data_IF_288701334189
#
_entry.id   IF_288701334189
#
_cell.length_a   1.000
_cell.length_b   1.000
_cell.length_c   1.000
_cell.angle_alpha   90.00
_cell.angle_beta   90.00
_cell.angle_gamma   90.00
#
_symmetry.space_group_name_H-M   'P 1'
#
loop_
_entity.id
_entity.type
_entity.pdbx_description
1 polymer ?
#
# COMPACT_ATOMS: atom_id res chain seq x y z
N UNK A 1 -10.24 -12.70 -1.68
CA UNK A 1 -9.09 -11.83 -1.23
C UNK A 1 -8.54 -12.74 0.03
N UNK A 2 -7.81 -13.29 -0.07
CA UNK A 2 -6.88 -14.16 0.96
C UNK A 2 -5.82 -13.19 1.32
N UNK A 3 -5.89 -12.22 2.17
CA UNK A 3 -4.52 -11.09 3.18
C UNK A 3 -3.49 -12.84 3.50
N UNK A 4 -2.56 -12.50 2.11
CA UNK A 4 -1.19 -12.92 3.00
C UNK A 4 -0.21 -11.62 3.14
N UNK A 5 0.57 -11.79 3.68
CA UNK A 5 2.01 -10.45 3.81
C UNK A 5 2.96 -11.29 3.85
N UNK A 6 4.33 -11.15 2.76
CA UNK A 6 5.47 -11.10 3.14
C UNK A 6 6.63 -10.56 3.59
N UNK A 7 7.19 -10.67 4.27
CA UNK A 7 8.12 -10.07 4.60
C UNK A 7 9.10 -10.13 4.51
N UNK A 8 10.37 -8.87 3.68
CA UNK A 8 11.27 -9.35 3.54
C UNK A 8 12.30 -7.84 4.25
N UNK A 9 13.48 -8.32 4.27
CA UNK A 9 14.76 -7.13 4.75
C UNK A 9 15.31 -7.33 3.55
N UNK A 10 15.80 -6.32 3.39
CA UNK A 10 16.73 -5.84 1.95
C UNK A 10 17.19 -4.76 2.85
N UNK A 11 18.79 -4.89 2.11
CA UNK A 11 19.93 -4.02 2.67
C UNK A 11 19.84 -3.27 1.64
N UNK A 12 20.52 -1.62 2.01
CA UNK A 12 20.43 -0.50 0.74
C UNK A 12 21.84 -0.58 0.36
N UNK A 13 22.50 -2.21 0.07
CA UNK A 13 23.76 -2.00 -0.06
C UNK A 13 24.32 -2.95 -1.60
N UNK A 14 25.54 -2.86 -2.10
CA UNK A 14 25.43 -3.39 -3.44
C UNK A 14 25.02 -4.82 -3.98
N UNK A 15 24.72 -5.52 -4.86
CA UNK A 15 24.36 -7.00 -4.96
C UNK A 15 25.41 -7.61 -4.82
N UNK A 16 26.34 -7.80 -4.25
CA UNK A 16 27.05 -8.71 -3.65
C UNK A 16 27.29 -9.85 -2.21
N UNK A 17 26.10 -9.06 -1.09
CA UNK A 17 25.76 -9.68 0.02
C UNK A 17 24.53 -9.63 0.00
N UNK A 18 23.49 -10.03 -0.64
CA UNK A 18 22.25 -10.84 -0.06
C UNK A 18 22.28 -11.86 0.32
N UNK A 19 21.47 -11.77 1.81
CA UNK A 19 20.49 -12.88 2.68
C UNK A 19 19.56 -11.98 2.36
N UNK A 20 18.68 -13.23 1.96
CA UNK A 20 17.17 -12.83 2.11
C UNK A 20 16.19 -13.66 2.45
N UNK A 21 15.86 -13.35 3.46
CA UNK A 21 14.76 -14.19 4.62
C UNK A 21 13.24 -13.45 4.00
N UNK A 22 12.09 -15.06 4.08
CA UNK A 22 11.07 -15.60 3.26
C UNK A 22 10.21 -15.48 4.84
N UNK A 23 8.84 -14.42 5.02
CA UNK A 23 8.03 -15.06 5.77
C UNK A 23 6.91 -15.40 4.33
N UNK A 24 6.08 -16.75 5.36
CA UNK A 24 4.90 -17.42 4.75
C UNK A 24 4.19 -17.81 6.10
N UNK A 25 2.82 -17.16 5.77
CA UNK A 25 1.65 -17.74 6.92
C UNK A 25 0.53 -18.13 5.95
N UNK A 26 0.78 -19.92 6.33
CA UNK A 26 -0.30 -20.62 6.69
C UNK A 26 0.66 -21.47 7.43
N UNK A 27 0.91 -21.75 8.32
CA UNK A 27 0.94 -23.06 9.52
C UNK A 27 2.69 -22.31 9.72
N UNK A 28 2.91 -22.56 11.08
CA UNK A 28 3.80 -22.21 11.62
C UNK A 28 5.53 -22.48 11.38
N UNK A 29 6.11 -21.60 10.43
CA UNK A 29 7.41 -21.73 9.71
C UNK A 29 7.81 -20.10 9.53
N UNK A 30 7.99 -19.78 10.92
CA UNK A 30 8.75 -18.18 10.94
C UNK A 30 9.67 -18.56 10.91
N UNK A 31 10.09 -17.76 9.58
CA UNK A 31 11.51 -18.53 9.40
C UNK A 31 12.14 -17.14 10.28
N UNK A 32 13.84 -18.13 10.77
CA UNK A 32 14.27 -17.51 12.48
C UNK A 32 15.01 -16.06 12.14
N UNK A 33 15.26 -15.47 10.96
CA UNK A 33 15.57 -14.36 11.12
C UNK A 33 15.30 -13.00 10.20
N UNK A 34 13.60 -13.11 10.28
CA UNK A 34 12.95 -12.22 9.09
C UNK A 34 12.93 -10.77 9.83
N UNK A 35 13.46 -10.56 11.28
CA UNK A 35 14.12 -8.89 11.97
C UNK A 35 15.54 -9.49 12.08
N UNK A 36 16.77 -8.65 12.32
CA UNK A 36 17.50 -8.76 12.98
C UNK A 36 17.79 -8.40 14.36
N UNK A 37 18.25 -9.68 15.34
CA UNK A 37 18.50 -9.37 16.83
C UNK A 37 19.42 -8.27 16.84
N UNK A 38 18.93 -6.89 17.15
CA UNK A 38 19.82 -5.90 17.32
C UNK A 38 19.54 -5.18 18.89
N UNK A 39 20.36 -4.42 18.99
CA UNK A 39 19.83 -3.46 19.78
C UNK A 39 19.41 -2.06 19.37
N UNK A 40 19.61 -1.66 17.82
CA UNK A 40 19.01 -0.73 17.28
C UNK A 40 17.34 -1.00 17.35
N UNK A 41 16.21 0.60 17.47
CA UNK A 41 15.17 0.12 17.25
C UNK A 41 14.66 0.06 15.81
N UNK A 42 13.44 -1.20 15.85
CA UNK A 42 12.98 -1.28 14.87
C UNK A 42 11.73 -0.32 14.59
N UNK A 43 11.72 0.45 13.53
CA UNK A 43 10.55 1.96 13.29
C UNK A 43 9.89 0.91 12.11
N UNK A 44 8.48 1.14 12.36
CA UNK A 44 7.74 0.55 11.34
C UNK A 44 6.41 2.16 11.96
N UNK A 45 6.21 2.85 10.24
CA UNK A 45 5.50 3.81 10.22
C UNK A 45 5.36 4.42 11.17
N UNK A 46 6.10 5.34 12.08
CA UNK A 46 6.10 5.76 12.93
C UNK A 46 5.95 5.47 14.30
N UNK A 47 5.98 4.20 14.69
CA UNK A 47 5.94 3.50 15.59
C UNK A 47 7.39 2.84 16.31
N UNK A 48 8.03 2.89 17.06
CA UNK A 48 9.24 2.27 17.83
C UNK A 48 9.09 0.87 18.27
N UNK A 49 10.15 -0.32 18.14
CA UNK A 49 9.52 -1.37 19.15
C UNK A 49 11.26 -1.67 19.30
N UNK A 50 11.45 -2.49 19.86
CA UNK A 50 12.37 -3.11 20.68
C UNK A 50 12.64 -3.98 19.56
N UNK A 51 13.69 -4.38 18.97
CA UNK A 51 13.79 -5.51 17.91
C UNK A 51 13.63 -6.98 18.37
N UNK A 52 14.14 -7.15 19.44
CA UNK A 52 14.03 -8.73 20.48
C UNK A 52 12.82 -8.99 21.43
N UNK A 53 12.54 -7.63 21.86
CA UNK A 53 11.29 -7.85 23.27
C UNK A 53 10.27 -7.40 22.23
N UNK A 54 9.62 -6.94 21.33
CA UNK A 54 8.91 -6.89 20.70
C UNK A 54 8.42 -7.43 19.63
N UNK A 55 9.39 -8.88 19.17
CA UNK A 55 9.09 -9.48 17.85
C UNK A 55 8.05 -10.34 17.11
N UNK A 56 7.11 -10.48 18.21
CA UNK A 56 5.62 -10.65 17.66
C UNK A 56 4.93 -9.31 17.76
N UNK A 57 4.60 -7.98 18.45
CA UNK A 57 4.37 -6.76 18.24
C UNK A 57 4.69 -6.48 16.50
N UNK A 58 5.69 -6.81 16.39
CA UNK A 58 6.76 -6.18 15.33
C UNK A 58 6.12 -7.48 14.18
N UNK A 59 6.09 -8.35 14.06
CA UNK A 59 5.29 -9.01 13.00
C UNK A 59 3.72 -9.20 13.27
N UNK A 60 3.06 -8.92 13.65
CA UNK A 60 1.40 -8.63 13.81
C UNK A 60 1.12 -7.22 13.56
N UNK A 61 2.36 -5.99 13.49
CA UNK A 61 2.20 -4.79 13.34
C UNK A 61 2.10 -5.06 11.33
N UNK A 62 3.10 -5.80 11.08
CA UNK A 62 3.33 -5.86 9.93
C UNK A 62 2.23 -6.32 8.94
N UNK A 63 1.81 -7.45 9.47
CA UNK A 63 0.88 -8.76 8.74
C UNK A 63 -0.17 -7.90 8.86
N UNK A 64 -0.17 -6.85 9.44
CA UNK A 64 -1.83 -6.12 9.11
C UNK A 64 -1.76 -5.08 8.48
N UNK A 65 -0.66 -4.70 7.35
CA UNK A 65 -0.69 -4.09 6.61
C UNK A 65 -1.29 -4.55 5.39
N UNK A 66 -2.60 -3.89 4.36
CA UNK A 66 -3.06 -4.85 3.38
C UNK A 66 -2.08 -4.50 2.26
N UNK A 67 -1.48 -6.00 1.70
CA UNK A 67 -0.88 -6.25 0.99
C UNK A 67 -1.21 -6.43 -0.29
N UNK A 68 -1.33 -5.67 -1.39
CA UNK A 68 -1.51 -5.92 -2.63
C UNK A 68 -0.51 -6.36 -3.63
N UNK A 69 -0.52 -7.01 -4.41
CA UNK A 69 0.24 -7.46 -5.25
C UNK A 69 -0.10 -8.11 -6.68
N UNK A 70 0.76 -8.58 -7.78
CA UNK A 70 0.44 -8.92 -8.93
C UNK A 70 -0.54 -9.80 -9.14
N UNK A 71 -1.77 -9.52 -9.67
CA UNK A 71 -3.01 -10.45 -10.00
C UNK A 71 -3.25 -10.81 -11.37
N UNK A 72 -3.81 -11.91 -12.08
CA UNK A 72 -4.17 -12.62 -12.83
C UNK A 72 -5.58 -12.78 -12.94
N UNK A 73 -5.99 -12.97 -14.16
CA UNK A 73 -7.79 -13.65 -14.54
C UNK A 73 -8.74 -12.58 -14.19
N UNK A 74 -8.29 -11.14 -13.96
CA UNK A 74 -9.05 -10.27 -14.00
C UNK A 74 -10.02 -9.52 -15.33
N UNK A 75 -11.29 -9.29 -15.08
CA UNK A 75 -11.50 -8.65 -16.15
C UNK A 75 -10.56 -7.98 -16.58
N UNK A 76 -10.91 -8.21 -18.74
CA UNK A 76 -9.47 -7.18 -19.18
C UNK A 76 -10.03 -5.58 -19.03
N UNK A 77 -8.67 -5.09 -18.83
CA UNK A 77 -8.37 -3.48 -18.90
C UNK A 77 -8.67 -2.51 -20.28
N UNK A 78 -9.66 -2.06 -20.33
CA UNK A 78 -9.85 -1.40 -21.24
C UNK A 78 -10.78 -1.82 -22.79
N UNK A 79 -11.40 -3.02 -22.50
CA UNK A 79 -12.40 -3.59 -23.15
C UNK A 79 -11.89 -5.05 -23.46
N UNK A 80 -12.36 -5.99 -24.15
CA UNK A 80 -12.15 -7.41 -24.50
C UNK A 80 -11.11 -7.78 -24.87
N UNK A 81 -10.01 -6.82 -25.37
CA UNK A 81 -8.63 -7.21 -25.41
C UNK A 81 -7.62 -7.18 -24.91
N UNK A 82 -8.23 -6.10 -23.76
CA UNK A 82 -7.46 -5.83 -22.47
C UNK A 82 -6.66 -6.75 -21.77
N UNK A 83 -5.72 -5.99 -21.53
CA UNK A 83 -4.78 -6.56 -20.49
C UNK A 83 -5.22 -7.65 -19.40
N UNK A 84 -5.19 -8.92 -18.74
CA UNK A 84 -5.87 -9.62 -18.02
C UNK A 84 -4.86 -10.23 -16.50
N UNK A 85 -3.74 -9.30 -16.68
CA UNK A 85 -2.58 -9.49 -15.25
C UNK A 85 -1.65 -8.28 -15.34
N UNK A 86 -1.44 -7.76 -14.41
CA UNK A 86 -0.49 -6.79 -13.80
C UNK A 86 0.71 -7.21 -13.73
N UNK A 87 1.29 -8.41 -14.29
CA UNK A 87 2.56 -8.73 -13.59
C UNK A 87 3.36 -8.33 -14.79
N UNK A 88 4.56 -7.63 -14.11
CA UNK A 88 5.86 -7.27 -15.20
C UNK A 88 5.34 -6.04 -15.51
N UNK A 89 4.19 -4.81 -14.86
CA UNK A 89 4.07 -3.52 -15.43
C UNK A 89 3.41 -2.85 -14.14
N UNK A 90 2.72 -3.79 -13.39
CA UNK A 90 1.91 -3.13 -12.12
C UNK A 90 2.47 -2.16 -10.87
N UNK A 91 3.75 -2.79 -10.53
CA UNK A 91 4.65 -3.07 -9.61
C UNK A 91 4.34 -1.91 -8.76
N UNK A 92 4.99 -0.54 -9.28
CA UNK A 92 4.06 1.00 -8.48
C UNK A 92 2.52 1.34 -8.50
N UNK A 93 2.27 0.94 -9.71
CA UNK A 93 0.84 0.58 -8.78
C UNK A 93 -0.01 0.13 -7.71
N UNK A 94 0.31 -1.05 -7.48
CA UNK A 94 -0.03 -1.98 -6.38
C UNK A 94 0.62 -1.36 -5.28
N UNK A 95 2.14 -0.44 -5.35
CA UNK A 95 3.08 0.20 -4.61
C UNK A 95 1.88 1.31 -4.13
N UNK A 96 1.28 2.28 -4.68
CA UNK A 96 0.61 3.12 -4.69
C UNK A 96 -0.49 2.70 -3.93
N UNK A 97 -1.27 1.98 -4.54
CA UNK A 97 -2.40 1.14 -3.57
C UNK A 97 -2.35 0.63 -2.06
N UNK A 98 -1.13 0.26 -1.58
CA UNK A 98 -0.88 -0.12 -0.38
C UNK A 98 -0.45 1.12 0.20
N UNK A 99 -0.08 2.40 -0.07
CA UNK A 99 -0.32 3.65 0.80
C UNK A 99 -1.29 4.04 1.02
N UNK A 100 -2.42 4.20 -0.34
CA UNK A 100 -3.38 4.21 -0.02
C UNK A 100 -4.28 3.49 1.14
N UNK A 101 -4.51 2.32 0.51
CA UNK A 101 -5.13 1.25 1.48
C UNK A 101 -4.35 1.86 3.27
N UNK A 102 -3.02 1.78 3.23
CA UNK A 102 -2.69 2.16 4.55
C UNK A 102 -3.14 3.51 5.02
N UNK A 103 -3.08 4.53 4.38
CA UNK A 103 -4.11 5.92 4.38
C UNK A 103 -5.60 5.80 5.03
N UNK A 104 -6.08 5.09 4.44
CA UNK A 104 -7.68 4.48 4.71
C UNK A 104 -7.37 3.75 5.73
N UNK A 105 -6.79 2.55 6.27
CA UNK A 105 -6.85 2.22 7.34
C UNK A 105 -6.45 2.95 8.27
N UNK A 106 -5.82 3.95 8.54
CA UNK A 106 -5.69 4.66 9.89
C UNK A 106 -6.83 5.74 9.69
N UNK A 107 -7.12 6.35 8.56
CA UNK A 107 -8.35 7.26 8.58
C UNK A 107 -9.67 6.94 9.44
N UNK A 108 -10.08 5.50 8.84
CA UNK A 108 -11.05 4.46 9.18
C UNK A 108 -10.81 3.82 10.73
N UNK A 109 -9.57 2.91 11.08
CA UNK A 109 -9.70 2.43 12.23
C UNK A 109 -8.82 2.56 13.16
N UNK A 110 -7.90 3.94 12.28
CA UNK A 110 -7.14 3.77 13.74
C UNK A 110 -5.55 3.12 13.26
N UNK A 111 -4.17 4.00 13.64
CA UNK A 111 -2.71 3.37 13.18
C UNK A 111 -2.97 2.25 14.12
N UNK A 112 -3.38 1.96 15.34
CA UNK A 112 -3.15 1.05 16.70
C UNK A 112 -4.16 -0.14 16.17
N UNK A 113 -4.93 -0.43 14.68
CA UNK A 113 -6.09 -1.57 14.62
C UNK A 113 -4.61 -2.45 13.97
N UNK A 114 -4.80 -3.71 14.33
CA UNK A 114 -3.86 -5.13 13.75
C UNK A 114 -5.54 -5.81 13.70
N UNK A 115 -5.22 -6.17 12.31
CA UNK A 115 -5.42 -7.56 11.83
C UNK A 115 -5.69 -8.93 12.09
N UNK A 116 -6.68 -9.63 12.54
CA UNK A 116 -6.99 -10.80 12.92
C UNK A 116 -7.79 -11.66 11.59
N UNK A 117 -7.31 -12.87 11.28
CA UNK A 117 -7.60 -13.18 10.09
C UNK A 117 -9.43 -14.13 10.45
N UNK A 118 -9.65 -13.53 11.83
CA UNK A 118 -11.32 -14.09 11.67
C UNK A 118 -11.99 -13.00 11.39
N UNK A 119 -11.70 -11.42 11.57
CA UNK A 119 -11.89 -10.63 11.39
C UNK A 119 -12.92 -10.11 10.49
N UNK A 120 -13.95 -9.84 11.17
CA UNK A 120 -15.68 -9.28 10.53
C UNK A 120 -15.57 -7.79 10.28
N UNK A 121 -14.99 -7.41 10.74
CA UNK A 121 -14.73 -5.82 10.57
C UNK A 121 -15.41 -5.15 9.55
N UNK A 122 -16.80 -4.61 9.53
CA UNK A 122 -17.23 -3.91 8.41
C UNK A 122 -16.44 -2.91 7.55
N UNK A 123 -15.99 -2.14 8.43
CA UNK A 123 -15.21 -0.62 8.11
C UNK A 123 -14.11 -1.44 7.11
N UNK A 124 -12.94 -2.44 8.02
CA UNK A 124 -11.68 -2.83 7.36
C UNK A 124 -12.38 -3.44 6.01
N UNK A 125 -13.33 -4.73 5.40
CA UNK A 125 -13.90 -5.06 4.49
C UNK A 125 -14.72 -4.06 3.47
N UNK A 126 -14.67 -3.14 3.91
CA UNK A 126 -15.30 -1.72 3.19
C UNK A 126 -14.33 -1.18 2.53
N UNK A 127 -13.24 -0.68 2.90
CA UNK A 127 -11.39 -0.38 2.66
C UNK A 127 -11.01 -1.47 1.65
N UNK A 128 -10.58 -2.83 1.93
CA UNK A 128 -10.51 -3.89 0.98
C UNK A 128 -10.91 -4.11 -0.47
N UNK A 129 -12.48 -3.79 -0.06
CA UNK A 129 -13.59 -3.99 -1.33
C UNK A 129 -13.13 -2.70 -2.52
N UNK A 130 -12.31 -1.42 -1.95
CA UNK A 130 -11.84 -0.48 -2.63
C UNK A 130 -10.98 -0.70 -3.57
N UNK A 131 -10.24 -2.43 -3.55
CA UNK A 131 -8.89 -1.89 -4.36
C UNK A 131 -8.89 -3.34 -4.73
N UNK A 132 -10.44 -3.91 -4.97
CA UNK A 132 -10.35 -5.17 -5.35
C UNK A 132 -10.48 -5.57 -7.05
N UNK A 133 -10.00 -6.16 -7.92
CA UNK A 133 -9.64 -5.80 -9.93
C UNK A 133 -11.04 -5.96 -10.08
N UNK A 134 -11.64 -5.08 -9.95
CA UNK A 134 -13.46 -4.90 -10.66
C UNK A 134 -12.98 -3.55 -11.18
N UNK A 135 -14.00 -3.05 -11.74
CA UNK A 135 -14.15 -2.15 -12.52
C UNK A 135 -14.96 -1.10 -12.08
N UNK A 136 -15.73 -1.03 -10.73
CA UNK A 136 -16.64 -0.86 -9.80
C UNK A 136 -15.67 -0.83 -8.95
N UNK A 137 -14.69 -0.82 -8.28
CA UNK A 137 -13.89 -0.81 -7.41
C UNK A 137 -12.53 0.62 -7.25
N UNK A 138 -12.68 1.81 -6.65
CA UNK A 138 -12.17 2.96 -6.87
C UNK A 138 -10.79 3.32 -7.40
N UNK A 139 -10.49 2.25 -6.73
CA UNK A 139 -9.10 2.27 -6.33
C UNK A 139 -7.76 0.88 -7.45
N UNK A 140 -9.05 0.12 -7.70
CA UNK A 140 -8.64 -0.97 -8.49
C UNK A 140 -7.38 -0.98 -9.43
N UNK A 141 -6.93 -2.15 -10.11
CA UNK A 141 -5.68 -1.68 -10.70
C UNK A 141 -6.65 -0.97 -12.43
N UNK A 142 -7.77 -1.55 -12.97
CA UNK A 142 -8.55 -1.03 -13.84
C UNK A 142 -8.06 0.86 -13.69
N UNK A 143 -8.83 1.36 -12.81
CA UNK A 143 -9.32 2.11 -12.06
C UNK A 143 -7.93 3.32 -12.44
N UNK A 144 -6.64 2.64 -11.57
CA UNK A 144 -5.26 3.21 -11.71
C UNK A 144 -4.99 3.37 -13.08
N UNK A 145 -5.04 2.10 -14.04
CA UNK A 145 -4.36 1.90 -15.12
C UNK A 145 -4.79 2.45 -16.41
N UNK A 146 -6.30 3.00 -16.06
CA UNK A 146 -7.15 4.15 -16.97
C UNK A 146 -7.10 5.13 -16.46
N UNK A 147 -6.76 5.72 -15.67
CA UNK A 147 -6.40 6.91 -15.34
C UNK A 147 -4.90 7.31 -15.85
N UNK A 148 -4.30 6.94 -15.72
CA UNK A 148 -2.66 7.14 -16.00
C UNK A 148 -2.83 7.61 -17.76
N UNK A 149 -3.93 7.26 -18.27
CA UNK A 149 -3.82 7.95 -19.33
C UNK A 149 -3.77 9.47 -19.42
N UNK A 150 -4.56 10.03 -18.75
CA UNK A 150 -4.27 10.84 -17.92
C UNK A 150 -3.02 12.25 -17.60
N UNK A 151 -1.92 11.03 -17.47
CA UNK A 151 -0.38 11.43 -17.09
C UNK A 151 0.25 11.04 -17.94
N UNK A 152 -0.43 10.97 -19.34
CA UNK A 152 0.23 10.31 -20.31
C UNK A 152 1.04 8.89 -20.51
N UNK A 153 0.12 8.01 -19.63
CA UNK A 153 0.82 6.01 -19.52
C UNK A 153 -0.13 6.04 -20.21
N UNK A 154 0.21 5.20 -21.05
CA UNK A 154 -0.89 3.74 -21.48
C UNK A 154 -0.88 2.89 -20.28
N UNK A 155 -1.65 1.77 -20.17
CA UNK A 155 -2.48 0.46 -19.99
C UNK A 155 -1.53 -0.58 -20.39
N UNK A 156 -0.40 -0.88 -18.95
CA UNK A 156 1.03 -1.87 -19.51
C UNK A 156 2.02 -1.17 -19.12
N UNK A 157 1.73 0.70 -19.31
CA UNK A 157 3.13 0.49 -18.81
C UNK A 157 3.60 1.28 -17.70
N UNK A 158 4.63 1.04 -17.34
CA UNK A 158 5.22 1.76 -15.64
C UNK A 158 5.05 2.63 -15.17
N UNK A 159 4.93 3.03 -14.03
CA UNK A 159 4.70 4.82 -13.46
C UNK A 159 5.70 4.71 -12.81
N UNK A 160 6.22 5.73 -12.62
CA UNK A 160 6.80 6.04 -11.51
C UNK A 160 6.34 7.04 -10.29
N UNK A 161 6.75 6.79 -9.27
CA UNK A 161 6.52 7.31 -7.55
C UNK A 161 5.40 8.75 -7.82
N UNK A 162 5.87 9.56 -8.30
CA UNK A 162 5.15 10.83 -8.50
C UNK A 162 3.87 10.33 -9.63
N UNK A 163 3.66 9.95 -10.94
CA UNK A 163 2.64 9.69 -11.11
C UNK A 163 1.50 9.17 -11.18
N UNK A 164 2.35 7.72 -9.99
CA UNK A 164 0.94 7.00 -9.19
C UNK A 164 0.46 7.98 -7.73
N UNK A 165 0.85 8.99 -7.91
CA UNK A 165 0.46 9.75 -6.67
C UNK A 165 -0.36 11.05 -7.77
N UNK A 166 0.42 11.16 -8.60
CA UNK A 166 -1.37 12.25 -9.28
C UNK A 166 -2.10 11.78 -9.64
N UNK A 167 -2.23 9.96 -10.37
CA UNK A 167 -2.94 9.46 -10.36
C UNK A 167 -4.15 9.23 -9.21
N UNK A 168 -3.49 8.59 -8.02
CA UNK A 168 -4.52 8.51 -6.70
C UNK A 168 -5.48 9.96 -6.27
N UNK A 169 -4.42 10.99 -6.61
CA UNK A 169 -4.75 12.46 -6.70
C UNK A 169 -5.96 12.91 -7.14
N UNK A 170 -6.40 12.19 -8.54
CA UNK A 170 -7.14 12.67 -9.29
C UNK A 170 -9.00 11.58 -8.73
N UNK A 171 -8.67 10.01 -8.47
CA UNK A 171 -9.50 8.67 -8.34
C UNK A 171 -9.83 9.16 -6.75
N UNK A 172 -8.97 9.48 -5.73
CA UNK A 172 -9.63 10.12 -4.65
C UNK A 172 -10.98 11.06 -4.27
N UNK A 173 -11.02 11.66 -5.46
CA UNK A 173 -11.98 12.96 -5.52
C UNK A 173 -13.44 12.16 -5.79
N UNK A 174 -13.93 10.55 -5.83
CA UNK A 174 -14.83 9.95 -6.65
C UNK A 174 -14.77 8.87 -5.48
N UNK A 175 -14.33 9.20 -4.32
CA UNK A 175 -14.53 8.53 -2.62
C UNK A 175 -15.11 9.56 -1.79
N UNK A 176 -16.58 9.55 -1.78
CA UNK A 176 -17.18 10.36 -0.76
C UNK A 176 -17.37 9.80 0.02
N UNK A 177 -17.19 8.63 0.25
CA UNK A 177 -16.95 7.99 2.14
C UNK A 177 -15.71 8.38 2.44
N UNK A 178 -14.16 8.72 2.12
CA UNK A 178 -13.04 8.65 2.48
C UNK A 178 -12.83 10.30 2.92
N UNK A 179 -13.59 10.64 1.90
CA UNK A 179 -13.45 12.59 1.95
C UNK A 179 -12.15 13.23 2.30
N UNK A 180 -10.83 11.89 1.29
CA UNK A 180 -9.53 12.18 1.37
C UNK A 180 -9.07 12.97 0.34
N UNK A 181 -8.05 13.88 1.22
CA UNK A 181 -7.19 15.66 0.38
C UNK A 181 -5.91 14.48 0.09
N UNK A 182 -5.41 14.34 -1.13
CA UNK A 182 -4.66 14.02 -1.52
C UNK A 182 -3.18 15.26 -2.10
N UNK A 183 -2.46 15.90 -1.38
CA UNK A 183 -1.89 16.65 -1.88
C UNK A 183 -0.41 16.25 -2.10
N UNK A 184 0.27 16.85 -3.76
CA UNK A 184 1.70 16.10 -4.32
C UNK A 184 2.31 17.47 -4.08
N UNK A 185 3.51 17.47 -3.17
CA UNK A 185 4.06 18.59 -3.00
C UNK A 185 5.51 18.12 -4.57
N UNK A 186 5.21 19.54 -5.39
CA UNK A 186 6.06 19.59 -6.38
C UNK A 186 7.58 20.30 -5.91
N UNK A 187 8.58 19.90 -6.85
CA UNK A 187 9.53 21.08 -6.11
C UNK A 187 10.40 20.60 -5.11
N UNK A 188 10.30 19.77 -4.61
CA UNK A 188 10.43 19.75 -3.29
C UNK A 188 10.36 20.69 -2.03
N UNK A 189 9.11 21.29 -2.15
CA UNK A 189 9.03 22.32 -1.01
C UNK A 189 7.36 22.20 -1.39
N UNK A 190 6.96 22.14 0.22
CA UNK A 190 5.61 21.97 0.77
C UNK A 190 4.81 23.31 0.96
N UNK A 191 3.85 23.91 0.50
CA UNK A 191 2.86 25.14 0.48
C UNK A 191 2.18 24.82 1.37
N UNK A 192 2.08 25.17 2.61
CA UNK A 192 1.31 25.33 3.63
C UNK A 192 0.20 25.96 3.26
N UNK A 193 -0.21 26.70 2.50
CA UNK A 193 -1.61 27.35 2.29
C UNK A 193 -1.62 26.82 1.45
N UNK A 194 -1.50 26.10 0.13
CA UNK A 194 -2.18 25.23 -0.92
C UNK A 194 -2.91 23.97 -0.21
N UNK A 195 -1.94 23.68 1.20
CA UNK A 195 -3.00 22.20 2.08
C UNK A 195 -4.36 22.86 2.82
N UNK A 196 -3.74 24.10 3.22
CA UNK A 196 -5.44 24.64 3.88
C UNK A 196 -5.95 24.87 3.20
N UNK A 197 -5.95 25.50 1.90
CA UNK A 197 -6.93 25.43 0.89
C UNK A 197 -7.32 24.19 0.34
N UNK A 198 -6.95 23.50 0.30
CA UNK A 198 -7.27 22.13 0.04
C UNK A 198 -7.83 21.44 0.99
N UNK A 199 -7.55 21.82 2.18
CA UNK A 199 -8.19 20.79 3.61
C UNK A 199 -9.52 21.24 3.71
N UNK A 200 -9.75 22.91 3.72
CA UNK A 200 -10.91 23.48 4.68
C UNK A 200 -11.55 23.63 3.03
N UNK A 201 -11.60 23.81 2.28
CA UNK A 201 -12.57 23.82 1.05
C UNK A 201 -13.85 23.88 1.11
N UNK A 202 -14.06 25.03 1.60
CA UNK A 202 -15.90 25.62 1.95
C UNK A 202 -16.99 23.86 1.48
N UNK A 203 -17.41 23.80 2.52
CA UNK A 203 -19.74 23.13 1.92
C UNK A 203 -20.14 24.05 1.28
N UNK A 204 -19.95 23.83 0.27
CA UNK A 204 -21.22 24.82 -0.78
C UNK A 204 -22.58 24.04 -0.45
N UNK A 205 -22.63 24.40 1.20
CA UNK A 205 -24.36 23.69 1.14
C UNK A 205 -25.02 25.44 2.30
N UNK A 206 -26.09 25.53 0.94
CA UNK A 206 -27.17 26.58 0.98
C UNK A 206 -26.91 28.29 1.92
N UNK A 207 -27.05 29.08 1.16
CA UNK A 207 -26.46 30.38 1.80
C UNK A 207 -27.35 30.74 3.52
N UNK A 208 -27.38 29.69 3.86
CA UNK A 208 -27.70 30.36 5.41
C UNK A 208 -27.16 29.54 6.44
N UNK A 209 -25.86 29.58 6.29
CA UNK A 209 -25.20 29.32 7.25
C UNK A 209 -23.61 29.06 7.04
N UNK A 210 -22.74 29.67 7.66
CA UNK A 210 -21.43 29.76 7.71
C UNK A 210 -21.13 28.50 8.71
N UNK A 211 -21.45 27.45 8.04
CA UNK A 211 -20.73 26.29 8.96
C UNK A 211 -19.26 26.28 9.12
N UNK A 212 -18.50 25.71 10.05
CA UNK A 212 -17.33 25.69 10.34
C UNK A 212 -16.66 24.77 8.99
N UNK A 213 -16.02 25.17 8.09
CA UNK A 213 -15.08 24.27 7.43
C UNK A 213 -13.75 23.08 8.11
N UNK A 214 -14.83 22.09 8.06
CA UNK A 214 -14.32 20.64 8.30
C UNK A 214 -12.62 20.35 7.88
N UNK A 215 -11.91 20.29 8.44
CA UNK A 215 -10.40 19.62 7.93
C UNK A 215 -10.77 18.37 6.78
N UNK A 216 -10.83 18.01 6.25
CA UNK A 216 -10.44 16.86 5.45
C UNK A 216 -8.88 16.51 5.80
N UNK A 217 -9.30 14.70 6.42
CA UNK A 217 -8.25 14.35 6.28
C UNK A 217 -7.00 14.51 5.00
N UNK A 218 -5.66 14.79 5.09
CA UNK A 218 -4.68 14.67 4.28
C UNK A 218 -3.49 13.26 4.06
N UNK A 219 -3.66 13.05 2.97
CA UNK A 219 -2.65 12.05 2.71
C UNK A 219 -1.56 12.97 1.78
N UNK A 220 -0.27 13.31 2.24
CA UNK A 220 0.39 14.01 1.61
C UNK A 220 1.69 13.39 0.97
N UNK A 221 1.75 13.51 -0.38
CA UNK A 221 3.20 12.98 -0.58
C UNK A 221 4.11 13.72 -1.17
N UNK A 222 5.45 13.45 -1.09
CA UNK A 222 6.33 14.14 -1.52
C UNK A 222 7.27 13.61 -2.55
N UNK A 223 7.05 13.23 -3.77
CA UNK A 223 7.80 12.63 -4.90
C UNK A 223 9.48 13.24 -4.71
N UNK A 224 10.14 12.56 -4.60
CA UNK A 224 12.00 12.86 -4.46
C UNK A 224 12.29 12.02 -5.48
N UNK A 225 13.57 12.54 -6.39
CA UNK A 225 14.93 12.05 -6.65
C UNK A 225 16.25 12.33 -5.50
N UNK A 226 16.87 11.41 -4.95
CA UNK A 226 17.72 11.19 -3.75
C UNK A 226 19.17 11.31 -4.73
N UNK A 227 18.78 10.89 -5.99
CA UNK A 227 20.64 10.74 -6.39
C UNK A 227 20.12 10.33 -7.84
N UNK A 228 21.38 10.21 -8.81
CA UNK A 228 21.32 10.16 -10.17
C UNK A 228 21.14 8.62 -10.55
N UNK A 229 22.02 7.77 -9.86
CA UNK A 229 21.75 6.05 -9.85
C UNK A 229 21.50 5.59 -8.79
N UNK A 230 21.46 6.13 -7.87
CA UNK A 230 21.78 5.57 -5.96
C UNK A 230 21.82 6.83 -5.20
N UNK A 231 20.85 6.64 -4.06
CA UNK A 231 20.63 7.39 -2.95
C UNK A 231 21.89 7.95 -2.74
N UNK A 232 21.88 9.25 -2.31
CA UNK A 232 23.27 9.68 -1.85
C UNK A 232 23.09 9.77 -0.13
N UNK A 233 24.37 9.41 0.41
CA UNK A 233 24.30 8.59 1.38
C UNK A 233 23.86 10.33 2.61
N UNK A 234 24.40 11.34 2.42
CA UNK A 234 23.55 12.62 2.89
C UNK A 234 22.02 12.53 3.39
N UNK A 235 21.36 11.53 2.18
CA UNK A 235 19.82 11.85 2.66
C UNK A 235 19.41 10.49 3.53
N UNK A 236 20.49 9.52 3.31
CA UNK A 236 20.27 8.21 4.20
C UNK A 236 19.16 8.53 5.50
N UNK A 237 19.87 9.40 6.44
CA UNK A 237 19.40 9.58 7.82
C UNK A 237 18.15 10.51 7.95
N UNK A 238 18.22 11.50 6.78
CA UNK A 238 16.46 12.02 6.64
C UNK A 238 15.44 11.17 6.34
N UNK A 239 15.67 10.26 5.30
CA UNK A 239 14.82 8.86 4.63
C UNK A 239 14.51 8.45 6.00
N UNK A 240 15.43 8.02 6.80
CA UNK A 240 15.07 7.14 8.36
C UNK A 240 14.49 7.99 9.20
N UNK A 241 14.75 8.78 9.61
CA UNK A 241 13.53 10.20 10.21
C UNK A 241 12.35 9.90 9.52
N UNK A 242 11.86 10.19 8.80
CA UNK A 242 10.61 9.90 7.45
C UNK A 242 9.53 8.55 8.56
N UNK A 243 10.24 7.59 8.66
CA UNK A 243 9.83 6.49 9.18
C UNK A 243 9.86 6.70 10.58
N UNK A 244 10.03 7.56 11.40
CA UNK A 244 9.91 7.64 13.31
C UNK A 244 8.99 9.25 13.22
N UNK A 245 8.23 9.73 11.82
CA UNK A 245 7.07 10.61 12.12
C UNK A 245 5.97 9.83 12.27
N UNK A 246 5.04 9.86 13.76
CA UNK A 246 3.87 9.62 13.54
C UNK A 246 2.81 9.56 12.75
N UNK A 247 3.04 10.29 11.64
CA UNK A 247 2.00 10.66 10.35
C UNK A 247 3.13 9.78 9.17
N UNK A 248 3.90 8.99 9.49
CA UNK A 248 5.00 8.30 8.27
C UNK A 248 3.71 7.60 7.33
N UNK A 249 3.35 7.12 6.34
CA UNK A 249 2.90 6.24 5.62
C UNK A 249 4.38 5.37 4.53
N UNK A 250 5.19 5.75 5.07
CA UNK A 250 6.56 4.73 4.48
C UNK A 250 6.91 5.70 3.04
N UNK A 251 7.53 4.96 2.62
CA UNK A 251 7.69 5.36 0.97
C UNK A 251 7.29 4.30 -0.01
N UNK A 252 7.14 4.76 -1.06
CA UNK A 252 7.31 3.66 -2.44
C UNK A 252 8.63 4.19 -3.44
N UNK A 253 9.26 3.32 -4.06
CA UNK A 253 10.32 3.58 -4.54
C UNK A 253 10.88 2.24 -5.43
N UNK A 254 12.03 2.43 -6.12
CA UNK A 254 12.55 1.06 -6.70
C UNK A 254 13.04 1.56 -8.07
N UNK A 255 13.51 0.71 -9.12
CA UNK A 255 13.66 0.78 -10.51
C UNK A 255 12.70 0.27 -11.15
N UNK A 256 12.64 0.69 -12.37
CA UNK A 256 11.60 0.51 -13.33
C UNK A 256 11.08 -1.43 -13.27
N UNK A 257 10.25 -1.76 -12.90
CA UNK A 257 9.75 -3.17 -12.51
C UNK A 257 10.03 -3.71 -11.44
N UNK A 258 10.47 -2.88 -10.51
CA UNK A 258 11.16 -3.61 -8.93
C UNK A 258 10.86 -2.57 -8.18
N UNK A 259 9.64 -2.17 -8.14
CA UNK A 259 9.31 -1.01 -7.19
C UNK A 259 8.26 -1.78 -5.80
N UNK A 260 8.85 -0.99 -4.58
CA UNK A 260 8.88 -1.88 -3.23
C UNK A 260 7.67 -0.73 -2.28
N UNK A 261 7.18 -1.34 -1.43
CA UNK A 261 6.88 -0.03 -0.29
C UNK A 261 6.91 -0.10 0.96
N UNK A 262 8.21 0.71 0.68
CA UNK A 262 8.65 0.53 2.32
C UNK A 262 8.27 1.31 3.48
N UNK A 263 8.27 0.73 4.49
CA UNK A 263 6.87 1.21 5.52
C UNK A 263 8.00 1.14 7.22
N UNK A 264 9.46 0.74 6.99
CA UNK A 264 9.92 0.56 8.47
C UNK A 264 11.77 0.59 7.89
N UNK A 265 12.30 0.90 8.98
CA UNK A 265 13.70 0.98 9.30
C UNK A 265 14.04 0.10 10.45
N UNK A 266 15.16 -0.70 10.38
CA UNK A 266 16.15 -1.22 11.44
C UNK A 266 17.71 -1.03 11.36
N UNK A 267 18.22 -0.44 11.93
CA UNK A 267 19.77 0.31 11.39
C UNK A 267 19.74 0.78 10.57
N UNK A 268 20.58 0.21 9.49
CA UNK A 268 20.73 0.62 8.34
C UNK A 268 19.97 0.48 6.96
N UNK A 269 19.18 -1.00 7.89
CA UNK A 269 18.29 -1.85 6.89
C UNK A 269 16.61 -1.25 6.71
N UNK A 270 15.89 -1.68 5.66
CA UNK A 270 14.42 -1.12 5.72
C UNK A 270 13.70 -2.41 5.31
N UNK A 271 12.29 -1.97 5.77
CA UNK A 271 11.35 -2.95 5.97
C UNK A 271 10.42 -2.91 5.04
N UNK A 272 10.27 -3.23 3.85
CA UNK A 272 8.96 -3.37 2.75
C UNK A 272 8.14 -4.71 3.19
N UNK A 273 7.06 -3.95 1.49
CA UNK A 273 6.32 -5.00 1.21
C UNK A 273 6.41 -5.07 -0.02
N UNK A 274 6.80 -6.49 -0.42
CA UNK A 274 6.83 -6.86 -2.01
C UNK A 274 5.90 -7.09 -3.26
N UNK A 275 5.00 -6.34 -4.00
CA UNK A 275 3.88 -6.67 -4.88
C UNK A 275 4.74 -7.43 -5.98
N UNK A 276 5.79 -8.63 -6.08
CA UNK A 276 5.95 -9.20 -7.28
C UNK A 276 5.63 -10.31 -7.05
N UNK A 277 4.26 -11.04 -6.33
CA UNK A 277 4.29 -12.08 -6.46
C UNK A 277 3.02 -12.48 -7.30
N UNK A 278 2.32 -13.36 -8.24
CA UNK A 278 1.61 -13.29 -8.84
C UNK A 278 0.03 -14.19 -8.74
N UNK A 279 -0.77 -13.35 -8.16
CA UNK A 279 -1.65 -14.53 -7.72
C UNK A 279 -3.33 -14.37 -8.22
N UNK A 280 -3.91 -15.17 -8.01
CA UNK A 280 -5.31 -15.35 -9.14
C UNK A 280 -5.88 -14.08 -8.10
N UNK A 281 -7.00 -13.67 -8.68
CA UNK A 281 -8.25 -12.73 -8.43
C UNK A 281 -9.10 -13.39 -7.33
N UNK A 282 -9.37 -12.72 -6.34
CA UNK A 282 -9.63 -13.15 -5.28
C UNK A 282 -11.11 -13.47 -5.00
N UNK A 283 -11.71 -13.67 -6.80
CA UNK A 283 -13.46 -13.76 -6.61
C UNK A 283 -13.24 -15.39 -7.05
N UNK A 284 -14.09 -16.36 -5.85
CA UNK A 284 -14.77 -17.50 -7.04
C UNK A 284 -15.68 -16.80 -7.12
N UNK A 285 -15.93 -17.19 -8.28
CA UNK A 285 -17.39 -16.94 -9.21
C UNK A 285 -18.25 -16.54 -8.65
N UNK A 286 -19.38 -15.88 -8.42
CA UNK A 286 -20.76 -16.49 -8.55
C UNK A 286 -20.99 -17.17 -10.26
N UNK A 287 -20.78 -18.17 -10.82
CA UNK A 287 -21.14 -19.16 -11.91
C UNK A 287 -21.33 -20.58 -11.09
N UNK A 288 -22.57 -21.01 -11.43
CA UNK A 288 -23.06 -22.16 -11.45
C UNK A 288 -21.97 -23.70 -11.27
N UNK A 289 -21.78 -23.83 -10.31
CA UNK A 289 -21.42 -25.33 -10.26
C UNK A 289 -22.53 -25.48 -9.12
N UNK A 290 -23.92 -26.07 -9.92
CA UNK A 290 -24.97 -27.40 -9.67
C UNK A 290 -23.98 -28.85 -10.13
N UNK A 291 -23.24 -29.33 -8.97
CA UNK A 291 -22.56 -30.41 -9.17
C UNK A 291 -21.71 -30.58 -8.06
N UNK A 292 -21.94 -30.28 -6.86
CA UNK A 292 -21.11 -30.72 -5.92
C UNK A 292 -21.93 -31.11 -4.22
N UNK A 293 -22.54 -31.85 -4.77
CA UNK A 293 -23.51 -32.61 -3.33
C UNK A 293 -23.67 -33.83 -3.71
N UNK A 294 -23.18 -34.22 -2.69
CA UNK A 294 -22.25 -36.21 -2.39
C UNK A 294 -20.48 -35.36 -2.78
N UNK A 295 -20.00 -36.03 -1.43
CA UNK A 295 -19.40 -37.21 -0.36
C UNK A 295 -19.58 -36.41 1.13
N UNK A 296 -19.84 -37.75 1.70
CA UNK A 296 -19.80 -36.99 3.45
C UNK A 296 -18.73 -36.94 4.16
N UNK A 297 -18.18 -37.14 5.47
CA UNK A 297 -17.25 -36.89 6.36
C UNK A 297 -16.26 -38.10 6.27
N UNK A 298 -14.43 -37.28 6.00
CA UNK A 298 -13.76 -38.36 6.46
C UNK A 298 -12.54 -37.13 6.94
N UNK A 299 -12.63 -37.04 7.87
CA UNK A 299 -10.83 -36.93 8.58
C UNK A 299 -10.24 -37.95 9.06
N UNK A 300 -8.65 -38.06 8.64
CA UNK A 300 -8.19 -38.54 10.06
C UNK A 300 -6.91 -37.25 10.17
N UNK A 301 -6.84 -37.57 11.85
CA UNK A 301 -5.68 -37.06 12.96
C UNK A 301 -4.33 -36.29 11.96
#
# INVERSE_FOLDING_TARGET
MMHRTFLHVATCLPRRERRAYRISCLEATIEPDDIPKTTEPVWILGKKYNAIQDINRIRQDVISKIWLTYRKNFVPIGGGEGLTSDKGWGCMLRCGQMVLAQALVWLHLGRDWLWDPETKDSTYLKILRKFQERRQAPYSIHQIALMGASEGKAVGQWFGPNTVAQVLKKLVKYDEWSRLAIHVALDNTIIINDIRELCLAQSKLDGTNLGWSEWKPLLLIVPLRLGLSEINPIYVNGVQKCFQFKQSLGVIGGKPNVALYFIGCVGKEVIYLDPHNTQRDGLRGEQGDRRANRIGPDLPL
#
